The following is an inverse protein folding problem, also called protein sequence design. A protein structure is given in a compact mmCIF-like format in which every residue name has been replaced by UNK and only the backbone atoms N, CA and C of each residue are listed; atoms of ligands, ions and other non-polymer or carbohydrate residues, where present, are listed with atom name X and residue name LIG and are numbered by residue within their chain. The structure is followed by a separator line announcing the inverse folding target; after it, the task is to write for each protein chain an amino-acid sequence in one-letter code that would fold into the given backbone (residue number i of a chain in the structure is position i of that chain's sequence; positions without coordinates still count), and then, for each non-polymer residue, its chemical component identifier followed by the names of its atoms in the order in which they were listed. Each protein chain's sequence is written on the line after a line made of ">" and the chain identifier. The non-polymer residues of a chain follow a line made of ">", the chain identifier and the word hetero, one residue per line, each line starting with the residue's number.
data_IF_853494203605
#
_entry.id   IF_853494203605
#
_cell.length_a   1.000
_cell.length_b   1.000
_cell.length_c   1.000
_cell.angle_alpha   90.00
_cell.angle_beta   90.00
_cell.angle_gamma   90.00
#
_symmetry.space_group_name_H-M   'P 1'
#
loop_
_entity.id
_entity.type
_entity.pdbx_description
1 polymer ?
#
# COMPACT_ATOMS: atom_id res chain seq x y z
N UNK A 1 12.33 8.51 -20.49
CA UNK A 1 11.03 7.82 -21.08
C UNK A 1 10.10 8.67 -22.14
N UNK A 2 9.70 8.50 -23.03
CA UNK A 2 8.40 9.57 -23.72
C UNK A 2 7.28 8.84 -22.67
N UNK A 3 6.55 9.81 -22.19
CA UNK A 3 5.49 9.45 -21.62
C UNK A 3 3.95 9.45 -22.54
N UNK A 4 3.62 8.21 -21.89
CA UNK A 4 2.55 7.91 -22.93
C UNK A 4 1.59 8.95 -22.26
N UNK A 5 1.03 9.73 -22.94
CA UNK A 5 0.33 10.46 -22.41
C UNK A 5 -1.25 10.07 -22.54
N UNK A 6 -1.81 9.30 -23.13
CA UNK A 6 -2.92 8.34 -23.27
C UNK A 6 -2.97 7.38 -21.77
N UNK A 7 -1.76 6.44 -21.87
CA UNK A 7 -1.93 6.01 -20.45
C UNK A 7 -1.42 6.56 -19.30
N UNK A 8 -1.44 7.83 -18.86
CA UNK A 8 -1.54 8.18 -18.17
C UNK A 8 -2.75 8.99 -17.90
N UNK A 9 -3.54 9.43 -19.03
CA UNK A 9 -4.68 9.97 -18.70
C UNK A 9 -5.66 8.66 -18.65
N UNK A 10 -5.47 7.42 -18.81
CA UNK A 10 -6.15 6.45 -18.56
C UNK A 10 -5.82 5.56 -17.13
N UNK A 11 -4.89 5.65 -16.61
CA UNK A 11 -4.97 5.31 -15.62
C UNK A 11 -6.07 6.54 -14.78
N UNK A 12 -5.14 7.63 -14.72
CA UNK A 12 -6.10 8.48 -13.67
C UNK A 12 -7.25 8.09 -13.71
N UNK A 13 -8.26 8.00 -15.09
CA UNK A 13 -9.38 7.73 -14.88
C UNK A 13 -10.14 6.70 -14.39
N UNK A 14 -9.41 5.48 -14.47
CA UNK A 14 -9.19 4.21 -14.01
C UNK A 14 -8.98 4.57 -12.53
N UNK A 15 -8.20 4.87 -12.02
CA UNK A 15 -7.90 5.18 -10.52
C UNK A 15 -9.33 6.09 -10.23
N UNK A 16 -9.61 7.00 -10.41
CA UNK A 16 -10.42 8.12 -10.17
C UNK A 16 -12.12 7.39 -10.01
N UNK A 17 -12.38 6.27 -11.44
CA UNK A 17 -13.35 5.84 -11.23
C UNK A 17 -13.78 4.63 -10.33
N UNK A 18 -12.23 3.90 -9.99
CA UNK A 18 -12.53 2.97 -8.58
C UNK A 18 -12.39 3.50 -7.15
N UNK A 19 -11.79 4.58 -7.56
CA UNK A 19 -12.07 5.81 -5.92
C UNK A 19 -13.12 5.97 -6.12
N UNK A 20 -14.23 6.78 -6.91
CA UNK A 20 -15.71 6.95 -6.66
C UNK A 20 -16.63 5.52 -5.79
N UNK A 21 -16.53 4.75 -7.20
CA UNK A 21 -17.29 3.27 -6.66
C UNK A 21 -16.89 2.58 -5.03
N UNK A 22 -15.44 2.84 -4.94
CA UNK A 22 -14.64 2.39 -3.63
C UNK A 22 -15.93 3.55 -2.24
N UNK A 23 -15.77 4.37 -2.94
CA UNK A 23 -16.36 5.44 -1.62
C UNK A 23 -18.02 5.29 -1.07
N UNK A 24 -18.37 4.18 -2.02
CA UNK A 24 -19.61 4.12 -1.88
C UNK A 24 -19.90 2.44 -0.79
N UNK A 25 -19.12 1.75 -0.72
CA UNK A 25 -18.73 0.48 -0.52
C UNK A 25 -18.42 0.43 0.97
N UNK A 26 -19.17 -0.60 1.55
CA UNK A 26 -18.61 -0.82 2.89
C UNK A 26 -16.96 -1.36 3.35
N UNK A 27 -15.69 -0.93 3.81
CA UNK A 27 -14.38 -1.18 3.62
C UNK A 27 -14.40 -2.88 3.97
N UNK A 28 -15.04 -3.97 4.12
CA UNK A 28 -14.79 -5.12 4.39
C UNK A 28 -14.88 -5.50 3.12
N UNK A 29 -16.21 -5.08 2.33
CA UNK A 29 -16.49 -5.84 0.66
C UNK A 29 -15.38 -5.39 -0.05
N UNK A 30 -15.00 -3.59 0.10
CA UNK A 30 -13.95 -3.06 -0.71
C UNK A 30 -12.43 -4.25 -0.83
N UNK A 31 -12.52 -4.36 0.54
CA UNK A 31 -11.01 -5.10 0.80
C UNK A 31 -11.29 -6.41 0.44
N UNK A 32 -12.47 -7.11 0.16
CA UNK A 32 -12.76 -8.58 -0.26
C UNK A 32 -12.09 -8.63 -2.16
N UNK A 33 -13.00 -7.23 -2.61
CA UNK A 33 -12.88 -6.82 -3.97
C UNK A 33 -11.28 -6.69 -4.13
N UNK A 34 -10.61 -6.12 -3.84
CA UNK A 34 -8.97 -5.75 -3.70
C UNK A 34 -8.75 -7.08 -3.40
N UNK A 35 -8.41 -8.53 -2.60
CA UNK A 35 -8.20 -9.81 -2.54
C UNK A 35 -8.17 -10.40 -3.74
N UNK A 36 -9.65 -10.05 -4.47
CA UNK A 36 -10.10 -11.18 -5.65
C UNK A 36 -9.03 -10.43 -6.61
N UNK A 37 -8.90 -8.64 -6.54
CA UNK A 37 -7.90 -8.23 -7.57
C UNK A 37 -6.46 -9.19 -7.40
N UNK A 38 -6.01 -8.80 -6.37
CA UNK A 38 -4.68 -9.41 -6.27
C UNK A 38 -4.36 -11.13 -6.78
N UNK A 39 -5.79 -12.10 -6.60
CA UNK A 39 -6.16 -13.26 -7.32
C UNK A 39 -5.25 -13.66 -8.40
N UNK A 40 -6.54 -12.21 -9.48
CA UNK A 40 -6.54 -12.21 -10.77
C UNK A 40 -5.04 -11.61 -10.81
N UNK A 41 -4.53 -10.65 -10.25
CA UNK A 41 -2.90 -10.14 -10.89
C UNK A 41 -2.08 -11.04 -10.05
N UNK A 42 -2.13 -12.12 -9.61
CA UNK A 42 -1.39 -13.30 -9.48
C UNK A 42 -1.42 -14.07 -10.30
N UNK A 43 -2.57 -14.35 -10.90
CA UNK A 43 -2.56 -15.50 -11.86
C UNK A 43 -2.22 -14.83 -13.57
N UNK A 44 -2.00 -13.37 -13.63
CA UNK A 44 -1.42 -13.10 -15.13
C UNK A 44 0.10 -12.55 -15.00
N UNK A 45 0.45 -12.23 -13.71
CA UNK A 45 2.01 -12.03 -13.58
C UNK A 45 2.94 -12.77 -13.40
N UNK A 46 2.85 -13.30 -14.46
CA UNK A 46 4.26 -14.66 -14.49
C UNK A 46 5.63 -14.11 -14.22
N UNK A 47 6.05 -13.20 -14.35
CA UNK A 47 7.57 -12.48 -14.25
C UNK A 47 8.02 -12.22 -13.27
N UNK A 48 7.02 -11.51 -12.05
CA UNK A 48 6.56 -11.00 -10.20
C UNK A 48 6.73 -11.97 -9.76
N UNK A 49 5.65 -12.92 -10.42
CA UNK A 49 6.00 -14.40 -9.20
C UNK A 49 7.42 -14.95 -9.38
N UNK A 50 7.82 -15.45 -10.04
CA UNK A 50 9.32 -15.87 -10.65
C UNK A 50 10.01 -15.51 -9.36
N UNK A 51 10.04 -13.88 -9.62
CA UNK A 51 11.00 -13.18 -8.98
C UNK A 51 10.65 -13.29 -7.47
N UNK A 52 9.26 -13.29 -7.46
CA UNK A 52 8.93 -13.90 -5.39
C UNK A 52 9.26 -15.02 -4.90
N UNK A 53 9.23 -16.33 -5.74
CA UNK A 53 9.66 -17.32 -5.64
C UNK A 53 10.97 -17.74 -5.38
N UNK A 54 11.86 -16.78 -5.96
CA UNK A 54 13.30 -17.20 -6.10
C UNK A 54 13.28 -16.11 -4.46
N UNK A 55 12.75 -15.13 -4.40
CA UNK A 55 13.04 -14.65 -3.34
C UNK A 55 13.10 -15.65 -2.07
N UNK A 56 11.48 -15.86 -1.69
CA UNK A 56 11.50 -16.83 -0.65
C UNK A 56 12.17 -18.15 -0.54
N UNK A 57 12.60 -18.96 -1.72
CA UNK A 57 13.40 -20.16 -2.00
C UNK A 57 14.98 -19.44 -1.13
N UNK A 58 15.26 -18.02 -1.83
CA UNK A 58 16.66 -17.61 -1.48
C UNK A 58 16.95 -17.48 0.62
N UNK A 59 15.63 -16.78 0.67
CA UNK A 59 15.59 -17.01 2.25
C UNK A 59 14.98 -17.87 3.52
N UNK A 60 15.12 -18.89 2.70
CA UNK A 60 15.26 -20.16 3.26
C UNK A 60 13.72 -20.47 4.50
N UNK A 61 13.03 -19.35 4.70
CA UNK A 61 11.81 -19.35 4.63
C UNK A 61 11.05 -20.78 5.02
N UNK A 62 10.97 -21.20 3.93
CA UNK A 62 9.79 -22.62 3.87
C UNK A 62 10.24 -24.02 3.50
N UNK A 63 11.75 -23.90 4.14
CA UNK A 63 12.43 -25.03 3.39
C UNK A 63 12.66 -25.90 2.68
N UNK A 64 11.81 -25.26 1.93
CA UNK A 64 12.12 -25.85 0.31
C UNK A 64 10.35 -26.19 0.21
N UNK A 65 9.37 -26.28 1.01
CA UNK A 65 8.06 -26.35 0.37
C UNK A 65 7.51 -25.54 -0.59
N UNK A 66 7.30 -26.12 -1.45
CA UNK A 66 6.68 -25.40 -2.75
C UNK A 66 5.26 -24.70 -2.40
N UNK A 67 4.47 -25.72 -1.78
CA UNK A 67 3.08 -25.40 -1.23
C UNK A 67 2.87 -24.08 -0.47
N UNK A 68 3.77 -24.05 0.50
CA UNK A 68 4.07 -23.30 1.49
C UNK A 68 4.34 -21.60 0.57
N UNK A 69 5.43 -21.68 -0.18
CA UNK A 69 5.87 -21.00 -0.96
C UNK A 69 4.49 -20.16 -1.65
N UNK A 70 3.84 -21.10 -2.59
CA UNK A 70 2.69 -20.46 -3.84
C UNK A 70 1.79 -19.97 -2.62
N UNK A 71 1.46 -20.54 -1.75
CA UNK A 71 1.02 -19.88 -0.52
C UNK A 71 1.16 -18.30 -0.15
N UNK A 72 2.26 -18.25 0.51
CA UNK A 72 3.29 -17.09 1.20
C UNK A 72 2.70 -15.76 -0.10
N UNK A 73 2.99 -16.20 -1.35
CA UNK A 73 3.10 -15.81 -2.91
C UNK A 73 1.73 -14.91 -2.90
N UNK A 74 0.67 -16.07 -3.02
CA UNK A 74 -0.56 -15.25 -3.22
C UNK A 74 -1.15 -14.56 -1.95
N UNK A 75 -0.79 -14.69 -1.34
CA UNK A 75 -1.27 -13.70 0.13
C UNK A 75 -0.69 -12.69 -0.12
N UNK A 76 1.23 -12.42 -0.48
CA UNK A 76 1.50 -10.68 -0.76
C UNK A 76 0.46 -10.35 -2.01
N UNK A 77 0.23 -10.93 -2.78
CA UNK A 77 -0.29 -10.74 -3.99
C UNK A 77 -2.28 -10.19 -3.57
N UNK A 78 -2.83 -10.95 -2.76
CA UNK A 78 -3.95 -10.68 -2.36
C UNK A 78 -3.95 -9.26 -1.16
N UNK A 79 -2.69 -9.19 -0.84
CA UNK A 79 -2.52 -7.86 0.76
C UNK A 79 -2.17 -6.11 -0.63
N UNK A 80 -1.40 -7.13 -1.63
CA UNK A 80 -1.15 -5.87 -2.75
C UNK A 80 -2.50 -5.18 -3.66
N UNK A 81 -3.01 -6.31 -4.07
CA UNK A 81 -4.64 -5.96 -4.42
C UNK A 81 -5.39 -5.03 -3.41
N UNK A 82 -5.44 -5.45 -2.00
CA UNK A 82 -6.24 -5.08 -0.93
C UNK A 82 -5.13 -3.52 -0.52
N UNK A 83 -3.97 -3.13 -0.99
CA UNK A 83 -3.63 -1.82 -0.74
C UNK A 83 -3.98 -1.10 -1.51
N UNK A 84 -4.20 -1.67 -3.26
CA UNK A 84 -4.52 -0.77 -4.05
C UNK A 84 -6.01 -0.26 -4.25
N UNK A 85 -6.75 -0.77 -3.17
CA UNK A 85 -8.29 -0.52 -3.21
C UNK A 85 -8.05 0.45 -2.04
N UNK A 86 -7.28 0.41 -0.73
CA UNK A 86 -7.23 1.13 0.22
C UNK A 86 -6.76 2.71 -0.04
N UNK A 87 -5.77 2.82 -1.30
CA UNK A 87 -5.35 4.00 -1.32
C UNK A 87 -6.72 4.48 -2.33
N UNK A 88 -7.49 4.34 -2.51
CA UNK A 88 -8.81 4.62 -2.64
C UNK A 88 -9.65 5.39 -2.05
N UNK A 89 -9.02 4.70 -0.84
CA UNK A 89 -9.83 5.56 0.49
C UNK A 89 -9.51 6.68 0.84
N UNK A 90 -8.19 7.36 0.80
CA UNK A 90 -7.63 8.22 0.83
C UNK A 90 -8.55 9.47 1.49
N UNK A 91 -9.28 9.88 0.31
CA UNK A 91 -10.11 10.96 0.50
C UNK A 91 -11.48 10.76 1.99
N UNK A 92 -11.53 9.57 2.11
CA UNK A 92 -12.35 9.21 3.20
C UNK A 92 -11.49 9.09 4.56
N UNK A 93 -9.95 9.27 4.85
CA UNK A 93 -9.04 9.19 5.94
C UNK A 93 -9.34 10.64 6.93
N UNK A 94 -10.36 10.40 7.83
CA UNK A 94 -10.16 11.53 8.39
C UNK A 94 -10.33 11.22 9.76
N UNK A 95 -10.54 12.27 11.06
CA UNK A 95 -10.82 11.87 12.54
C UNK A 95 -10.74 10.70 12.77
N UNK A 96 -12.68 10.42 12.39
CA UNK A 96 -13.44 9.78 12.55
C UNK A 96 -13.16 7.94 12.28
N UNK A 97 -12.29 8.08 11.19
CA UNK A 97 -11.90 7.02 10.37
C UNK A 97 -10.47 6.12 11.03
N UNK A 98 -9.69 7.65 11.36
CA UNK A 98 -8.31 6.90 12.16
C UNK A 98 -8.62 6.09 13.77
N UNK A 99 -10.16 6.80 14.16
CA UNK A 99 -10.34 6.60 15.82
C UNK A 99 -10.74 4.96 15.41
N UNK A 100 -11.83 4.46 14.54
CA UNK A 100 -11.88 3.79 14.42
C UNK A 100 -11.40 2.53 14.02
N UNK A 101 -10.07 2.92 13.15
CA UNK A 101 -9.93 1.81 12.29
C UNK A 101 -8.48 2.01 12.23
N UNK A 102 -7.43 2.85 13.00
CA UNK A 102 -6.19 2.93 13.19
C UNK A 102 -5.64 2.58 14.68
N UNK A 103 -4.65 1.84 14.76
CA UNK A 103 -4.37 1.59 15.91
C UNK A 103 -3.01 2.12 16.22
N UNK A 104 -1.94 2.91 16.74
CA UNK A 104 -0.86 3.03 17.17
C UNK A 104 -0.04 2.94 17.57
N UNK A 105 0.49 1.75 17.98
CA UNK A 105 1.52 1.14 18.95
C UNK A 105 2.94 2.36 19.24
N UNK A 106 2.90 2.48 20.38
CA UNK A 106 4.13 3.31 20.83
C UNK A 106 4.50 4.76 20.55
N UNK A 107 2.92 5.34 20.11
CA UNK A 107 3.36 6.47 19.65
C UNK A 107 3.94 7.68 20.71
N UNK A 108 3.96 7.72 22.02
CA UNK A 108 4.45 8.22 23.18
C UNK A 108 5.91 8.24 22.40
N UNK A 109 6.57 7.44 21.94
CA UNK A 109 8.41 7.51 21.20
C UNK A 109 8.05 8.25 19.93
N UNK A 110 7.40 8.71 19.78
CA UNK A 110 7.20 9.69 18.30
C UNK A 110 7.22 10.55 18.50
N UNK A 111 6.46 11.31 20.00
CA UNK A 111 5.97 12.30 20.67
C UNK A 111 7.39 12.61 21.74
N UNK A 112 7.97 11.54 22.05
CA UNK A 112 8.80 12.30 22.56
C UNK A 112 10.50 12.64 21.88
N UNK A 113 10.25 11.67 20.53
CA UNK A 113 11.33 12.37 19.42
C UNK A 113 10.81 13.62 19.66
N UNK A 114 10.56 14.20 18.83
CA UNK A 114 9.54 15.28 18.61
C UNK A 114 10.09 16.48 19.25
N UNK A 115 9.90 16.26 20.42
CA UNK A 115 10.12 17.12 21.86
C UNK A 115 11.38 17.62 21.89
N UNK A 116 12.56 16.66 21.43
CA UNK A 116 13.90 17.13 21.39
C UNK A 116 14.47 18.23 20.42
N UNK A 117 13.37 18.65 19.98
CA UNK A 117 13.59 19.76 18.73
C UNK A 117 15.08 19.47 17.66
N UNK A 118 15.48 18.17 17.88
CA UNK A 118 16.46 17.95 16.90
C UNK A 118 16.19 17.49 15.40
N UNK A 119 14.56 17.62 14.84
CA UNK A 119 14.20 16.60 14.00
C UNK A 119 14.17 15.08 14.35
N UNK A 120 13.34 14.74 13.36
CA UNK A 120 13.25 13.17 13.32
C UNK A 120 13.09 12.44 12.11
N UNK A 121 14.06 11.23 12.17
CA UNK A 121 14.21 10.49 10.91
C UNK A 121 13.55 9.16 10.60
N UNK A 122 12.40 9.10 10.41
CA UNK A 122 11.48 7.72 10.29
C UNK A 122 11.85 7.07 9.39
N UNK A 123 12.28 5.74 9.95
CA UNK A 123 12.57 5.04 9.02
C UNK A 123 11.50 3.84 8.83
N UNK A 124 11.12 3.74 7.72
CA UNK A 124 9.93 2.72 7.28
C UNK A 124 10.05 1.54 6.17
N UNK A 125 9.89 0.36 6.44
CA UNK A 125 9.93 -1.05 5.82
C UNK A 125 8.83 -0.87 4.80
N UNK A 126 8.83 -1.62 3.77
CA UNK A 126 7.77 -2.09 2.66
C UNK A 126 6.73 -3.16 3.19
N UNK A 127 6.06 -3.06 4.23
CA UNK A 127 5.31 -3.99 4.91
C UNK A 127 3.93 -3.38 4.60
N UNK A 128 2.78 -4.32 4.78
CA UNK A 128 1.41 -3.94 4.58
C UNK A 128 1.36 -2.69 3.23
N UNK A 129 0.48 -1.87 3.80
CA UNK A 129 0.21 -0.42 3.11
C UNK A 129 0.93 0.82 3.50
N UNK A 130 2.10 0.79 3.92
CA UNK A 130 2.84 1.95 3.47
C UNK A 130 2.36 3.53 3.16
N UNK A 131 1.77 3.21 1.80
CA UNK A 131 1.27 4.21 1.45
C UNK A 131 0.09 5.00 2.57
N UNK A 132 -0.19 4.28 2.70
CA UNK A 132 -1.64 4.95 4.27
C UNK A 132 -0.77 5.62 5.52
N UNK A 133 0.44 4.59 5.95
CA UNK A 133 1.20 5.30 6.98
C UNK A 133 1.36 6.42 6.85
N UNK A 134 1.55 7.15 5.60
CA UNK A 134 2.34 8.45 5.14
C UNK A 134 1.11 10.02 5.58
N UNK A 135 -0.37 9.06 4.92
CA UNK A 135 -1.36 9.29 5.18
C UNK A 135 -1.61 9.80 6.22
N UNK A 136 -1.68 8.77 7.37
CA UNK A 136 -1.85 9.09 8.69
C UNK A 136 -1.02 10.04 9.44
N UNK A 137 0.31 9.52 9.39
CA UNK A 137 1.03 10.66 9.88
C UNK A 137 0.45 12.04 9.32
N UNK A 138 0.48 12.47 8.49
CA UNK A 138 -0.07 13.93 8.04
C UNK A 138 -1.28 13.99 9.06
N UNK A 139 -2.44 13.15 8.91
CA UNK A 139 -3.75 13.48 9.79
C UNK A 139 -3.18 13.34 11.30
N UNK A 140 -2.46 13.21 11.59
CA UNK A 140 -2.08 12.87 12.99
C UNK A 140 -0.84 14.37 13.53
N UNK A 141 -0.80 15.27 12.62
CA UNK A 141 -0.18 16.47 12.50
C UNK A 141 1.22 15.96 12.43
N UNK A 142 2.03 15.16 12.44
CA UNK A 142 3.19 15.47 12.09
C UNK A 142 4.04 15.89 10.84
N UNK A 143 4.72 17.23 10.97
CA UNK A 143 5.33 17.38 10.14
C UNK A 143 6.18 16.57 9.30
N UNK A 144 6.13 16.08 8.30
CA UNK A 144 7.42 14.95 7.99
C UNK A 144 7.36 15.71 5.64
N UNK A 145 8.70 15.08 5.72
CA UNK A 145 9.27 15.32 3.99
C UNK A 145 9.18 13.71 3.86
N UNK A 146 8.59 13.55 3.01
CA UNK A 146 9.05 12.09 1.80
C UNK A 146 9.81 12.02 1.06
N UNK A 147 10.68 10.94 1.18
CA UNK A 147 11.81 11.31 0.10
C UNK A 147 10.78 10.13 -0.97
N UNK A 148 10.61 10.16 -2.18
CA UNK A 148 9.64 9.53 -2.96
C UNK A 148 10.68 9.54 -3.96
N UNK A 149 10.56 8.48 -5.32
CA UNK A 149 10.76 8.38 -6.27
C UNK A 149 10.20 8.68 -7.11
N UNK A 150 9.70 9.34 -7.99
CA UNK A 150 9.06 9.80 -9.34
C UNK A 150 8.61 8.45 -10.15
N UNK A 151 7.54 8.43 -10.42
CA UNK A 151 6.72 7.74 -10.84
C UNK A 151 6.44 7.36 -12.30
N UNK A 152 6.62 8.60 -12.66
CA UNK A 152 6.50 8.26 -13.69
C UNK A 152 5.42 8.65 -14.39
N UNK A 153 4.25 8.82 -13.75
CA UNK A 153 3.21 9.09 -14.19
C UNK A 153 2.65 10.71 -13.95
N UNK A 154 2.46 11.66 -14.44
CA UNK A 154 2.56 13.09 -13.85
C UNK A 154 1.30 13.86 -13.21
N UNK A 155 -0.13 12.71 -13.68
CA UNK A 155 -1.38 13.00 -13.08
C UNK A 155 -1.43 11.98 -12.05
N UNK A 156 -0.51 11.01 -11.28
CA UNK A 156 -0.57 10.60 -10.59
C UNK A 156 0.25 10.71 -9.37
N UNK A 157 1.25 11.39 -9.86
CA UNK A 157 2.39 11.83 -8.49
C UNK A 157 2.11 13.13 -7.44
#
# INVERSE_FOLDING_TARGET
>A
MKQNLIADYLSCALFKAASFFAYFLPLTWSLFIGRRLGDLIYFFDARHRVIAYANIRKAGITKGDCASCVKIIRKAYQAFGQNLIEISFIPRINKQYLEKYIHIENRDYIDAAFKRGKGVIFLAVHEGNWELSNIICANLGFPFVLFVRDQGFARLN
#
